data_IF_439803982160
#
_entry.id   IF_439803982160
#
_cell.length_a   1.000
_cell.length_b   1.000
_cell.length_c   1.000
_cell.angle_alpha   90.00
_cell.angle_beta   90.00
_cell.angle_gamma   90.00
#
_symmetry.space_group_name_H-M   'P 1'
#
loop_
_entity.id
_entity.type
_entity.pdbx_description
1 polymer ?
#
# COMPACT_ATOMS: atom_id res chain seq x y z
N UNK A 1 -8.09 2.51 -3.32
CA UNK A 1 -8.99 1.55 -3.95
C UNK A 1 -9.49 0.34 -2.52
N UNK A 2 -10.83 0.53 -2.47
CA UNK A 2 -11.31 -0.20 -1.42
C UNK A 2 -11.35 -1.89 -1.72
N UNK A 3 -10.66 -2.78 -0.96
CA UNK A 3 -10.60 -4.32 -1.58
C UNK A 3 -10.41 -5.52 -0.52
N UNK A 4 -10.17 -4.71 0.64
CA UNK A 4 -10.33 -5.53 2.27
C UNK A 4 -8.90 -5.42 2.58
N UNK A 5 -8.63 -5.44 4.47
CA UNK A 5 -7.34 -4.85 4.56
C UNK A 5 -6.28 -6.20 4.06
N UNK A 6 -6.90 -7.31 3.80
CA UNK A 6 -5.87 -8.03 3.21
C UNK A 6 -5.04 -7.84 2.11
N UNK A 7 -6.14 -7.32 1.08
CA UNK A 7 -5.40 -6.55 -0.56
C UNK A 7 -4.52 -5.47 -0.05
N UNK A 8 -4.72 -4.62 1.07
CA UNK A 8 -4.27 -3.49 0.92
C UNK A 8 -2.58 -3.64 1.58
N UNK A 9 -2.81 -4.75 2.59
CA UNK A 9 -1.03 -5.04 3.29
C UNK A 9 -0.71 -5.72 2.11
N UNK A 10 -0.94 -6.57 1.32
CA UNK A 10 -0.41 -7.27 -0.04
C UNK A 10 0.21 -6.02 -0.88
N UNK A 11 -0.59 -5.08 -1.08
CA UNK A 11 -0.10 -4.20 -2.05
C UNK A 11 0.79 -3.42 -1.04
N UNK A 12 0.40 -3.11 -0.09
CA UNK A 12 2.10 -2.51 0.72
C UNK A 12 3.04 -2.94 0.45
N UNK A 13 2.82 -4.70 0.60
CA UNK A 13 4.14 -5.75 0.90
C UNK A 13 4.93 -5.39 -0.74
N UNK A 14 4.07 -5.84 -1.52
CA UNK A 14 4.65 -5.67 -3.10
C UNK A 14 5.10 -4.22 -3.35
N UNK A 15 4.35 -3.24 -3.60
CA UNK A 15 5.18 -2.10 -4.15
C UNK A 15 6.05 -1.59 -2.85
N UNK A 16 5.88 -1.32 -2.09
CA UNK A 16 6.98 -1.52 -1.02
C UNK A 16 8.76 -1.75 -1.24
N UNK A 17 8.41 -3.31 -1.24
CA UNK A 17 9.76 -3.88 -1.51
C UNK A 17 9.95 -3.54 -3.44
N UNK A 18 8.99 -3.84 -4.24
CA UNK A 18 10.11 -2.80 -5.33
C UNK A 18 10.30 -1.57 -5.40
N UNK A 19 9.67 -0.61 -4.77
CA UNK A 19 10.20 0.73 -4.78
C UNK A 19 11.52 0.93 -3.93
N UNK A 20 11.28 -0.11 -2.60
CA UNK A 20 13.20 -0.26 -2.53
C UNK A 20 14.29 -0.73 -3.22
N UNK A 21 13.64 -1.93 -3.54
CA UNK A 21 14.82 -2.44 -5.06
C UNK A 21 14.99 -1.54 -5.99
N UNK A 22 13.59 -0.25 -6.42
CA UNK A 22 14.10 0.73 -7.63
C UNK A 22 14.69 1.96 -7.13
N UNK A 23 14.83 2.38 -5.34
CA UNK A 23 15.52 3.17 -4.69
C UNK A 23 17.03 2.78 -4.83
N UNK A 24 17.44 1.54 -4.47
CA UNK A 24 18.79 0.98 -4.32
C UNK A 24 19.46 0.87 -5.67
N UNK A 25 18.76 0.78 -6.91
CA UNK A 25 19.03 0.60 -8.12
C UNK A 25 19.20 1.67 -8.67
N UNK A 26 18.63 3.04 -8.46
CA UNK A 26 18.73 4.22 -8.53
C UNK A 26 20.38 5.70 -8.39
N UNK A 27 20.49 5.42 -9.29
CA UNK A 27 22.31 6.21 -9.09
C UNK A 27 22.14 7.59 -9.12
N UNK A 28 20.90 8.65 -9.95
CA UNK A 28 20.64 9.88 -10.35
C UNK A 28 19.69 10.16 -9.45
N UNK A 29 20.09 11.01 -8.39
CA UNK A 29 19.41 11.75 -7.15
C UNK A 29 18.07 12.85 -8.08
N UNK A 30 17.52 12.57 -9.00
CA UNK A 30 16.70 13.42 -9.50
C UNK A 30 15.38 12.20 -10.05
N UNK A 31 16.09 11.01 -10.25
CA UNK A 31 15.15 9.70 -10.36
C UNK A 31 14.55 9.32 -9.22
N UNK A 32 15.58 9.38 -7.86
CA UNK A 32 14.55 9.10 -6.77
C UNK A 32 13.43 9.46 -6.04
N UNK A 33 12.68 10.82 -6.88
CA UNK A 33 11.36 10.75 -6.23
C UNK A 33 10.32 10.06 -7.71
N UNK A 34 10.75 10.07 -8.71
CA UNK A 34 10.07 8.70 -9.33
C UNK A 34 9.96 7.03 -8.46
N UNK A 35 11.69 6.70 -8.23
CA UNK A 35 11.44 5.74 -7.43
C UNK A 35 11.16 5.42 -6.59
N UNK A 36 10.97 6.36 -5.41
CA UNK A 36 9.99 6.55 -3.77
C UNK A 36 8.83 6.77 -4.36
N UNK A 37 7.91 6.79 -5.18
CA UNK A 37 6.71 7.05 -5.23
C UNK A 37 6.00 5.47 -4.84
N UNK A 38 6.32 4.05 -5.28
CA UNK A 38 5.72 2.78 -5.08
C UNK A 38 6.04 2.96 -3.25
N UNK A 39 6.79 3.25 -2.38
CA UNK A 39 7.16 3.23 -1.29
C UNK A 39 6.71 4.02 -0.32
N UNK A 40 5.99 5.36 -1.31
CA UNK A 40 5.09 6.30 -0.93
C UNK A 40 3.63 5.93 -0.53
N UNK A 41 2.92 5.44 -1.99
CA UNK A 41 2.14 4.53 -2.09
C UNK A 41 1.84 2.94 -1.09
N UNK A 42 3.27 2.37 -1.15
CA UNK A 42 2.70 1.46 0.18
C UNK A 42 2.85 1.48 1.65
N UNK A 43 2.99 2.86 1.97
CA UNK A 43 2.95 3.81 3.54
C UNK A 43 1.47 3.92 3.52
N UNK A 44 0.30 4.61 2.18
CA UNK A 44 -0.49 4.77 2.23
C UNK A 44 -1.64 3.54 1.71
N UNK A 45 -0.98 2.52 1.63
CA UNK A 45 -1.66 1.08 1.50
C UNK A 45 -1.98 0.13 3.12
N UNK A 46 -0.85 0.69 3.72
CA UNK A 46 -0.53 0.17 5.39
C UNK A 46 -1.66 0.89 6.18
N UNK A 47 -1.68 2.09 6.03
CA UNK A 47 -2.83 3.45 6.11
C UNK A 47 -4.13 2.67 5.98
N UNK A 48 -4.67 2.16 4.83
CA UNK A 48 -5.62 1.88 4.37
C UNK A 48 -5.94 0.41 5.14
N UNK A 49 -5.31 0.17 5.06
CA UNK A 49 -4.98 -1.87 5.68
C UNK A 49 -5.42 -1.28 7.34
N UNK A 50 -5.14 -0.76 7.90
CA UNK A 50 -5.31 -0.16 9.44
C UNK A 50 -6.51 0.48 9.40
N UNK A 51 -7.13 1.09 8.46
CA UNK A 51 -8.19 1.77 8.53
C UNK A 51 -9.19 0.75 8.23
N UNK A 52 -9.10 -0.62 7.64
CA UNK A 52 -10.25 -1.90 7.21
C UNK A 52 -9.86 -2.04 8.59
N UNK A 53 -8.78 -2.62 9.14
CA UNK A 53 -9.11 -3.13 10.64
C UNK A 53 -9.67 -2.71 11.82
N UNK A 54 -9.71 -0.95 11.53
CA UNK A 54 -10.55 -0.11 12.76
C UNK A 54 -11.97 0.05 11.99
N UNK A 55 -12.29 -0.14 11.17
CA UNK A 55 -13.94 -0.30 10.59
C UNK A 55 -14.39 -1.81 10.28
N UNK A 56 -15.13 -2.12 11.60
CA UNK A 56 -15.74 -3.43 12.13
C UNK A 56 -17.25 -3.62 11.10
N UNK A 57 -16.60 -2.92 9.90
CA UNK A 57 -17.98 -2.73 8.84
C UNK A 57 -18.09 -3.87 7.54
N UNK A 58 -19.66 -4.24 8.02
CA UNK A 58 -20.31 -4.49 6.74
C UNK A 58 -20.32 -5.50 5.78
N UNK A 59 -19.90 -6.54 5.68
CA UNK A 59 -20.20 -8.10 5.08
C UNK A 59 -21.27 -8.61 5.84
N UNK A 60 -21.81 -8.93 6.74
CA UNK A 60 -23.37 -9.61 7.06
C UNK A 60 -24.26 -8.56 6.64
N UNK A 61 -24.38 -7.60 6.66
CA UNK A 61 -25.83 -6.32 6.28
C UNK A 61 -26.13 -6.87 4.78
N UNK A 62 -25.86 -7.31 4.10
CA UNK A 62 -26.51 -8.04 3.06
C UNK A 62 -27.64 -9.02 3.36
N UNK A 63 -27.36 -9.69 4.80
CA UNK A 63 -28.94 -10.46 5.00
C UNK A 63 -29.56 -9.95 6.20
N UNK A 64 -30.98 -9.42 5.74
CA UNK A 64 -32.48 -8.41 6.19
C UNK A 64 -32.93 -8.22 5.28
#
# INVERSE_FOLDING_TARGET
MCFSATASFTAAAVTGSLGLVAMARTRQLHDLPLAATPVLFAVQQVTEGLIWLRLPMEAHASIG
#
